data_IF_348139697846
#
_entry.id   IF_348139697846
#
_cell.length_a   1.000
_cell.length_b   1.000
_cell.length_c   1.000
_cell.angle_alpha   90.00
_cell.angle_beta   90.00
_cell.angle_gamma   90.00
#
_symmetry.space_group_name_H-M   'P 1'
#
loop_
_entity.id
_entity.type
_entity.pdbx_description
1 polymer ?
2 polymer ?
3 polymer ?
4 polymer ?
5 non-polymer ?
6 non-polymer ?
7 non-polymer ?
8 water ?
#
loop_
_entity_poly.entity_id
_entity_poly.type
_entity_poly.pdbx_seq_one_letter_code
_entity_poly.pdbx_strand_id
2 'polydeoxyribonucleotide' '(DC)(DG)(DG)(DC)(DA)(DT)(DA)(DC)(DG)' ?
3 'polydeoxyribonucleotide' '(DC)(DG)(DT)(DA)' ?
4 'polydeoxyribonucleotide' '(DG)(DC)(DC)(DG)' ?
#
# COMPACT_ATOMS: atom_id res chain seq x y z
N UNK A 12 -4.73 -19.10 -15.97
CA UNK A 12 -4.38 -18.00 -15.06
C UNK A 12 -3.11 -17.28 -15.52
N UNK A 13 -3.26 -16.01 -15.91
CA UNK A 13 -2.12 -15.28 -16.48
C UNK A 13 -1.07 -14.96 -15.42
N UNK A 14 0.15 -14.65 -15.86
CA UNK A 14 1.29 -14.62 -14.96
C UNK A 14 1.41 -13.35 -14.14
N UNK A 15 0.94 -12.22 -14.67
CA UNK A 15 1.05 -10.94 -13.96
C UNK A 15 -0.25 -10.60 -13.26
N UNK A 16 -0.17 -10.04 -12.05
CA UNK A 16 -1.40 -9.69 -11.31
C UNK A 16 -2.27 -8.67 -12.02
N UNK A 17 -1.67 -7.83 -12.87
CA UNK A 17 -2.44 -6.82 -13.59
C UNK A 17 -3.25 -7.38 -14.75
N UNK A 18 -3.12 -8.68 -15.01
CA UNK A 18 -3.87 -9.33 -16.09
C UNK A 18 -5.09 -10.10 -15.60
N UNK A 19 -5.38 -9.99 -14.32
CA UNK A 19 -6.52 -10.73 -13.80
C UNK A 19 -7.20 -9.93 -12.70
N UNK A 20 -8.52 -10.05 -12.61
CA UNK A 20 -9.21 -9.37 -11.52
C UNK A 20 -8.88 -10.03 -10.19
N UNK A 21 -8.65 -9.17 -9.19
CA UNK A 21 -8.44 -9.67 -7.85
C UNK A 21 -9.32 -8.92 -6.89
N UNK A 22 -10.36 -9.59 -6.39
CA UNK A 22 -11.33 -8.90 -5.51
C UNK A 22 -10.80 -8.76 -4.10
N UNK A 23 -11.43 -7.90 -3.30
CA UNK A 23 -10.94 -7.66 -1.96
C UNK A 23 -11.11 -8.88 -1.06
N UNK A 24 -12.24 -9.55 -1.23
CA UNK A 24 -12.47 -10.79 -0.48
C UNK A 24 -12.58 -11.95 -1.46
N UNK A 25 -12.21 -13.15 -0.99
CA UNK A 25 -12.01 -14.22 -1.94
C UNK A 25 -12.20 -15.58 -1.26
N UNK A 26 -11.67 -16.63 -1.89
CA UNK A 26 -12.06 -17.99 -1.46
C UNK A 26 -10.89 -18.80 -0.97
N UNK A 27 -9.77 -18.15 -0.73
CA UNK A 27 -8.55 -18.84 -0.29
C UNK A 27 -7.82 -18.06 0.79
N UNK A 28 -8.60 -17.49 1.69
CA UNK A 28 -8.09 -16.52 2.66
C UNK A 28 -6.96 -17.08 3.53
N UNK A 29 -7.17 -18.27 4.10
CA UNK A 29 -6.15 -18.84 4.96
C UNK A 29 -4.88 -19.20 4.21
N UNK A 30 -5.01 -19.74 3.01
CA UNK A 30 -3.84 -20.08 2.23
C UNK A 30 -3.02 -18.83 1.86
N UNK A 31 -3.70 -17.79 1.37
CA UNK A 31 -3.00 -16.54 1.03
C UNK A 31 -2.35 -15.90 2.26
N UNK A 32 -3.03 -15.92 3.40
CA UNK A 32 -2.43 -15.33 4.61
C UNK A 32 -1.13 -16.04 4.99
N UNK A 33 -1.09 -17.35 4.83
CA UNK A 33 0.12 -18.10 5.17
C UNK A 33 1.28 -17.74 4.28
N UNK A 34 1.00 -17.67 2.98
CA UNK A 34 2.04 -17.29 2.03
C UNK A 34 2.53 -15.87 2.31
N UNK A 35 1.63 -14.98 2.70
CA UNK A 35 2.03 -13.61 2.99
C UNK A 35 2.90 -13.50 4.25
N UNK A 36 2.72 -14.40 5.22
CA UNK A 36 3.67 -14.46 6.35
C UNK A 36 5.07 -14.73 5.85
N UNK A 37 5.21 -15.71 4.95
CA UNK A 37 6.53 -16.02 4.43
C UNK A 37 7.09 -14.89 3.57
N UNK A 38 6.22 -14.20 2.83
CA UNK A 38 6.68 -13.02 2.08
C UNK A 38 7.22 -11.95 3.00
N UNK A 39 6.47 -11.64 4.05
CA UNK A 39 6.84 -10.62 5.01
C UNK A 39 8.17 -11.01 5.67
N UNK A 40 8.30 -12.27 6.07
CA UNK A 40 9.54 -12.70 6.70
C UNK A 40 10.74 -12.61 5.75
N UNK A 41 10.54 -12.93 4.47
CA UNK A 41 11.61 -12.75 3.50
C UNK A 41 12.05 -11.29 3.42
N UNK A 42 11.09 -10.38 3.46
CA UNK A 42 11.39 -8.96 3.46
C UNK A 42 12.23 -8.57 4.66
N UNK A 43 11.89 -9.10 5.83
CA UNK A 43 12.64 -8.74 7.03
C UNK A 43 14.11 -9.18 6.93
N UNK A 44 14.36 -10.17 6.09
CA UNK A 44 15.72 -10.69 5.89
C UNK A 44 16.38 -10.09 4.66
N UNK A 45 15.73 -9.11 4.03
CA UNK A 45 16.29 -8.48 2.85
C UNK A 45 16.20 -9.30 1.58
N UNK A 46 15.36 -10.34 1.58
CA UNK A 46 15.24 -11.22 0.43
C UNK A 46 14.08 -10.75 -0.44
N UNK A 47 14.31 -9.73 -1.27
CA UNK A 47 13.21 -9.13 -2.03
C UNK A 47 12.65 -10.03 -3.12
N UNK A 48 13.50 -10.88 -3.68
CA UNK A 48 13.05 -11.81 -4.68
C UNK A 48 12.05 -12.80 -4.11
N UNK A 49 12.42 -13.41 -3.00
CA UNK A 49 11.54 -14.38 -2.35
C UNK A 49 10.27 -13.68 -1.84
N UNK A 50 10.40 -12.45 -1.35
CA UNK A 50 9.18 -11.69 -0.94
C UNK A 50 8.24 -11.59 -2.13
N UNK A 51 8.77 -11.21 -3.30
CA UNK A 51 7.90 -11.06 -4.47
C UNK A 51 7.24 -12.37 -4.88
N UNK A 52 8.01 -13.44 -4.92
CA UNK A 52 7.39 -14.72 -5.25
C UNK A 52 6.25 -15.14 -4.32
N UNK A 53 6.46 -15.02 -3.01
CA UNK A 53 5.42 -15.42 -2.07
C UNK A 53 4.22 -14.47 -2.20
N UNK A 54 4.49 -13.19 -2.41
CA UNK A 54 3.38 -12.24 -2.66
C UNK A 54 2.60 -12.64 -3.89
N UNK A 55 3.32 -12.94 -4.97
CA UNK A 55 2.65 -13.31 -6.20
C UNK A 55 1.84 -14.60 -6.07
N UNK A 56 2.39 -15.63 -5.41
CA UNK A 56 1.67 -16.87 -5.21
C UNK A 56 0.42 -16.63 -4.36
N UNK A 57 0.55 -15.81 -3.31
CA UNK A 57 -0.63 -15.46 -2.52
C UNK A 57 -1.69 -14.79 -3.39
N UNK A 58 -1.25 -13.89 -4.26
CA UNK A 58 -2.20 -13.14 -5.10
C UNK A 58 -2.94 -14.04 -6.11
N UNK A 59 -2.24 -15.03 -6.65
CA UNK A 59 -2.87 -15.99 -7.55
C UNK A 59 -4.05 -16.69 -6.85
N UNK A 60 -3.85 -17.04 -5.60
CA UNK A 60 -4.93 -17.70 -4.86
C UNK A 60 -6.08 -16.74 -4.63
N UNK A 61 -5.77 -15.46 -4.42
CA UNK A 61 -6.86 -14.48 -4.28
C UNK A 61 -7.71 -14.33 -5.53
N UNK A 62 -7.13 -14.62 -6.69
CA UNK A 62 -7.78 -14.46 -7.97
C UNK A 62 -8.58 -15.69 -8.44
N UNK A 63 -8.49 -16.79 -7.68
CA UNK A 63 -9.17 -18.02 -8.05
C UNK A 63 -10.66 -17.90 -7.77
N UNK A 64 -11.49 -18.57 -8.56
CA UNK A 64 -12.95 -18.45 -8.43
C UNK A 64 -13.54 -19.35 -7.35
N UNK A 65 -12.71 -20.20 -6.73
CA UNK A 65 -13.22 -21.12 -5.70
C UNK A 65 -12.06 -21.61 -4.83
N UNK A 66 -12.37 -22.28 -3.70
CA UNK A 66 -11.30 -22.73 -2.83
C UNK A 66 -10.39 -23.82 -3.41
N UNK A 67 -9.11 -23.73 -3.12
CA UNK A 67 -8.20 -24.84 -3.37
C UNK A 67 -8.42 -25.87 -2.26
N UNK A 68 -8.83 -27.10 -2.64
CA UNK A 68 -9.05 -28.20 -1.68
C UNK A 68 -8.09 -29.35 -1.92
N UNK A 69 -7.50 -29.41 -3.10
CA UNK A 69 -6.60 -30.49 -3.47
C UNK A 69 -5.36 -29.95 -4.12
N UNK A 70 -4.23 -30.59 -3.86
CA UNK A 70 -2.95 -30.12 -4.39
C UNK A 70 -2.92 -30.04 -5.92
N UNK A 71 -3.67 -30.91 -6.59
CA UNK A 71 -3.72 -30.90 -8.04
C UNK A 71 -4.25 -29.59 -8.64
N UNK A 72 -4.95 -28.81 -7.82
CA UNK A 72 -5.47 -27.53 -8.29
C UNK A 72 -4.36 -26.50 -8.50
N UNK A 73 -3.17 -26.78 -7.97
CA UNK A 73 -2.07 -25.83 -8.10
C UNK A 73 -1.36 -26.07 -9.41
N UNK A 74 -1.59 -27.22 -10.02
CA UNK A 74 -0.94 -27.52 -11.27
C UNK A 74 -1.38 -26.50 -12.31
N UNK A 75 -0.42 -25.93 -13.00
CA UNK A 75 -0.75 -24.99 -14.05
C UNK A 75 -0.87 -23.56 -13.56
N UNK A 76 -0.83 -23.38 -12.24
CA UNK A 76 -0.85 -22.01 -11.70
C UNK A 76 0.54 -21.41 -11.65
N UNK A 77 0.66 -20.16 -12.10
CA UNK A 77 1.95 -19.49 -12.04
C UNK A 77 2.34 -19.17 -10.61
N UNK A 78 3.64 -19.21 -10.35
CA UNK A 78 4.24 -18.84 -9.07
C UNK A 78 4.15 -19.88 -7.99
N UNK A 79 3.69 -21.07 -8.36
CA UNK A 79 3.67 -22.19 -7.43
C UNK A 79 4.70 -23.23 -7.83
N UNK A 80 5.85 -23.19 -7.18
CA UNK A 80 6.87 -24.22 -7.34
C UNK A 80 6.90 -25.08 -6.11
N UNK A 81 8.06 -25.70 -5.88
CA UNK A 81 8.19 -26.67 -4.81
C UNK A 81 7.83 -26.05 -3.45
N UNK A 82 8.31 -24.84 -3.18
CA UNK A 82 8.16 -24.27 -1.85
C UNK A 82 6.71 -23.82 -1.54
N UNK A 83 6.14 -23.00 -2.40
CA UNK A 83 4.78 -22.52 -2.18
C UNK A 83 3.77 -23.66 -2.21
N UNK A 84 4.03 -24.66 -3.05
CA UNK A 84 3.17 -25.83 -3.14
C UNK A 84 3.23 -26.66 -1.85
N UNK A 85 4.42 -26.78 -1.26
CA UNK A 85 4.56 -27.51 -0.01
C UNK A 85 3.80 -26.82 1.11
N UNK A 86 3.87 -25.49 1.16
CA UNK A 86 3.11 -24.73 2.15
C UNK A 86 1.62 -25.05 2.05
N UNK A 87 1.09 -24.99 0.82
CA UNK A 87 -0.33 -25.24 0.59
C UNK A 87 -0.64 -26.68 0.96
N UNK A 88 0.21 -27.60 0.52
CA UNK A 88 0.01 -29.01 0.82
C UNK A 88 -0.13 -29.27 2.32
N UNK A 89 0.78 -28.70 3.12
CA UNK A 89 0.72 -28.89 4.55
C UNK A 89 -0.53 -28.29 5.17
N UNK A 90 -0.96 -27.14 4.68
CA UNK A 90 -2.18 -26.54 5.19
C UNK A 90 -3.41 -27.39 4.85
N UNK A 91 -3.44 -27.97 3.65
CA UNK A 91 -4.56 -28.82 3.21
C UNK A 91 -4.62 -30.10 4.03
N UNK A 92 -3.46 -30.66 4.30
CA UNK A 92 -3.38 -31.94 5.02
C UNK A 92 -3.55 -31.82 6.54
N UNK A 93 -3.00 -30.76 7.15
CA UNK A 93 -2.94 -30.66 8.61
C UNK A 93 -3.52 -29.40 9.24
N UNK A 94 -3.91 -28.43 8.41
CA UNK A 94 -4.48 -27.20 8.92
C UNK A 94 -3.44 -26.16 9.33
N UNK A 95 -2.18 -26.53 9.21
CA UNK A 95 -1.10 -25.71 9.68
C UNK A 95 0.18 -26.04 8.90
N UNK A 96 1.03 -25.05 8.69
CA UNK A 96 2.30 -25.27 8.01
C UNK A 96 3.43 -25.00 8.98
N UNK A 97 4.26 -26.01 9.25
CA UNK A 97 5.24 -25.91 10.29
C UNK A 97 6.20 -24.73 10.12
N UNK A 98 6.63 -24.47 8.88
CA UNK A 98 7.49 -23.32 8.59
C UNK A 98 6.83 -22.00 8.94
N UNK A 99 5.57 -21.87 8.55
CA UNK A 99 4.82 -20.64 8.84
C UNK A 99 4.69 -20.43 10.35
N UNK A 100 4.36 -21.49 11.10
CA UNK A 100 4.23 -21.36 12.54
C UNK A 100 5.55 -21.06 13.24
N UNK A 101 6.62 -21.65 12.73
CA UNK A 101 7.94 -21.33 13.26
C UNK A 101 8.26 -19.84 13.06
N UNK A 102 7.96 -19.32 11.88
CA UNK A 102 8.16 -17.88 11.66
C UNK A 102 7.29 -17.06 12.61
N UNK A 103 6.00 -17.38 12.71
CA UNK A 103 5.09 -16.62 13.55
C UNK A 103 5.56 -16.49 15.00
N UNK A 104 6.08 -17.57 15.55
CA UNK A 104 6.45 -17.51 16.98
C UNK A 104 7.90 -17.04 17.19
N UNK A 105 8.64 -16.82 16.11
CA UNK A 105 10.03 -16.40 16.25
C UNK A 105 10.23 -14.97 16.76
N UNK A 106 11.24 -14.81 17.61
CA UNK A 106 11.53 -13.52 18.20
C UNK A 106 11.88 -12.50 17.10
N UNK A 107 12.61 -12.97 16.10
CA UNK A 107 13.04 -12.15 14.97
C UNK A 107 11.82 -11.61 14.22
N UNK A 108 10.88 -12.48 13.86
CA UNK A 108 9.72 -12.03 13.10
C UNK A 108 8.87 -11.08 13.94
N UNK A 109 8.60 -11.45 15.18
CA UNK A 109 7.72 -10.64 15.99
C UNK A 109 8.28 -9.26 16.23
N UNK A 110 9.57 -9.18 16.46
CA UNK A 110 10.19 -7.89 16.75
C UNK A 110 10.32 -7.05 15.47
N UNK A 111 10.73 -7.67 14.37
CA UNK A 111 10.83 -6.92 13.13
C UNK A 111 9.45 -6.43 12.69
N UNK A 112 8.43 -7.26 12.85
CA UNK A 112 7.09 -6.79 12.58
C UNK A 112 6.69 -5.61 13.45
N UNK A 113 6.92 -5.71 14.77
CA UNK A 113 6.61 -4.62 15.69
C UNK A 113 7.32 -3.32 15.32
N UNK A 114 8.62 -3.42 15.08
CA UNK A 114 9.40 -2.21 14.76
C UNK A 114 9.04 -1.63 13.37
N UNK A 115 8.92 -2.47 12.34
CA UNK A 115 8.63 -1.91 11.00
C UNK A 115 7.23 -1.31 10.91
N UNK A 116 6.35 -1.69 11.85
CA UNK A 116 5.02 -1.12 11.91
C UNK A 116 5.05 0.34 12.33
N UNK A 117 6.15 0.78 12.97
CA UNK A 117 6.26 2.15 13.42
C UNK A 117 6.46 3.10 12.23
N UNK A 118 5.68 4.18 12.18
CA UNK A 118 5.88 5.20 11.15
C UNK A 118 7.25 5.84 11.32
N UNK A 119 8.09 5.77 10.28
CA UNK A 119 9.43 6.32 10.34
C UNK A 119 10.49 5.23 10.44
N UNK A 120 10.04 3.99 10.62
CA UNK A 120 10.94 2.85 10.77
C UNK A 120 10.76 1.82 9.66
N UNK A 121 11.82 1.56 8.88
CA UNK A 121 11.79 0.54 7.85
C UNK A 121 12.58 -0.68 8.26
N UNK A 122 12.72 -1.65 7.35
CA UNK A 122 13.46 -2.89 7.67
C UNK A 122 14.90 -2.61 8.14
N UNK A 123 15.61 -1.73 7.44
CA UNK A 123 17.00 -1.46 7.80
C UNK A 123 17.16 -0.90 9.22
N UNK A 124 16.31 0.04 9.60
CA UNK A 124 16.37 0.57 10.95
C UNK A 124 15.99 -0.48 11.99
N UNK A 125 14.88 -1.16 11.74
CA UNK A 125 14.40 -2.24 12.59
C UNK A 125 15.49 -3.29 12.83
N UNK A 126 16.14 -3.72 11.76
CA UNK A 126 17.18 -4.73 11.84
C UNK A 126 18.36 -4.25 12.69
N UNK A 127 18.74 -2.99 12.52
CA UNK A 127 19.82 -2.39 13.31
C UNK A 127 19.50 -2.41 14.79
N UNK A 128 18.30 -1.97 15.16
CA UNK A 128 17.81 -2.03 16.53
C UNK A 128 17.75 -3.45 17.07
N UNK A 129 17.30 -4.39 16.24
CA UNK A 129 17.20 -5.79 16.64
C UNK A 129 18.58 -6.30 17.01
N UNK A 130 19.55 -5.98 16.15
CA UNK A 130 20.93 -6.44 16.34
C UNK A 130 21.57 -5.82 17.58
N UNK A 131 21.07 -4.65 17.97
CA UNK A 131 21.57 -3.97 19.16
C UNK A 131 20.91 -4.53 20.42
N UNK A 132 19.96 -5.44 20.22
CA UNK A 132 19.32 -6.10 21.33
C UNK A 132 17.98 -5.51 21.74
N UNK A 133 17.48 -4.51 21.00
CA UNK A 133 16.21 -3.90 21.36
C UNK A 133 15.07 -4.82 20.91
N UNK A 134 13.98 -4.85 21.66
CA UNK A 134 12.89 -5.81 21.42
C UNK A 134 11.48 -5.22 21.53
N UNK A 135 11.31 -4.17 22.34
CA UNK A 135 9.98 -3.66 22.64
C UNK A 135 9.88 -2.17 22.37
N UNK A 136 8.66 -1.66 22.29
CA UNK A 136 8.49 -0.23 22.06
C UNK A 136 9.06 0.55 23.25
N UNK A 137 8.88 0.02 24.46
CA UNK A 137 9.46 0.70 25.63
C UNK A 137 11.00 0.73 25.60
N UNK A 138 11.62 -0.30 25.01
CA UNK A 138 13.05 -0.25 24.74
C UNK A 138 13.43 0.96 23.90
N UNK A 139 12.59 1.29 22.91
CA UNK A 139 12.89 2.41 22.01
C UNK A 139 12.65 3.72 22.72
N UNK A 140 11.60 3.75 23.53
CA UNK A 140 11.24 4.96 24.25
C UNK A 140 12.34 5.34 25.24
N UNK A 141 12.94 4.34 25.88
CA UNK A 141 14.03 4.55 26.83
C UNK A 141 15.29 5.12 26.18
N UNK A 142 15.35 5.09 24.86
CA UNK A 142 16.54 5.57 24.15
C UNK A 142 16.23 6.62 23.07
N UNK A 143 15.62 7.76 23.47
CA UNK A 143 15.10 8.74 22.51
C UNK A 143 16.19 9.38 21.66
N UNK A 144 17.44 9.21 22.07
CA UNK A 144 18.56 9.73 21.30
C UNK A 144 18.73 8.91 20.02
N UNK A 145 18.13 7.73 20.00
CA UNK A 145 18.25 6.88 18.85
C UNK A 145 17.19 7.23 17.79
N UNK A 146 16.33 8.21 18.07
CA UNK A 146 15.15 8.41 17.21
C UNK A 146 15.11 9.71 16.44
N UNK A 147 14.63 9.63 15.20
CA UNK A 147 14.36 10.83 14.44
C UNK A 147 13.05 11.43 14.91
N UNK A 148 12.81 12.68 14.58
CA UNK A 148 11.56 13.32 14.99
C UNK A 148 10.38 12.57 14.38
N UNK A 149 10.56 12.05 13.18
CA UNK A 149 9.49 11.29 12.52
C UNK A 149 9.20 10.02 13.31
N UNK A 150 10.26 9.32 13.72
CA UNK A 150 10.11 8.12 14.52
C UNK A 150 9.52 8.43 15.89
N UNK A 151 9.92 9.54 16.49
CA UNK A 151 9.35 9.91 17.79
C UNK A 151 7.83 10.07 17.66
N UNK A 152 7.37 10.73 16.59
CA UNK A 152 5.92 10.89 16.35
C UNK A 152 5.25 9.54 16.08
N UNK A 153 5.91 8.71 15.28
CA UNK A 153 5.41 7.37 15.02
C UNK A 153 5.26 6.56 16.30
N UNK A 154 6.20 6.71 17.23
CA UNK A 154 6.17 5.95 18.46
C UNK A 154 5.13 6.49 19.44
N UNK A 155 5.04 7.82 19.56
CA UNK A 155 4.03 8.41 20.43
C UNK A 155 2.62 8.05 19.99
N UNK A 156 2.41 8.04 18.68
CA UNK A 156 1.07 7.79 18.16
C UNK A 156 0.82 6.33 17.77
N UNK A 157 1.76 5.45 18.11
CA UNK A 157 1.69 4.07 17.63
C UNK A 157 0.37 3.35 17.97
N UNK A 158 -0.14 3.56 19.19
CA UNK A 158 -1.35 2.87 19.59
C UNK A 158 -2.52 3.29 18.68
N UNK A 159 -2.70 4.58 18.49
CA UNK A 159 -3.82 5.03 17.65
C UNK A 159 -3.61 4.56 16.23
N UNK A 160 -2.37 4.58 15.78
CA UNK A 160 -2.09 4.26 14.38
C UNK A 160 -2.26 2.76 14.12
N UNK A 161 -2.29 1.98 15.19
CA UNK A 161 -2.50 0.53 15.08
C UNK A 161 -3.98 0.16 15.00
N UNK A 162 -4.85 1.13 15.22
CA UNK A 162 -6.30 0.95 15.25
C UNK A 162 -6.76 1.19 13.80
N UNK A 163 -7.68 0.36 13.28
CA UNK A 163 -8.25 0.57 11.95
C UNK A 163 -9.08 1.83 11.83
N UNK A 164 -8.88 2.50 10.70
CA UNK A 164 -9.64 3.64 10.27
C UNK A 164 -10.90 3.12 9.59
N UNK A 165 -12.08 3.68 9.91
CA UNK A 165 -13.32 3.26 9.23
C UNK A 165 -13.70 4.14 8.05
N UNK A 166 -14.49 3.62 7.10
CA UNK A 166 -14.88 4.45 5.95
C UNK A 166 -15.68 5.71 6.38
N UNK A 167 -16.42 5.62 7.49
CA UNK A 167 -17.08 6.81 8.05
C UNK A 167 -16.07 7.90 8.47
N UNK A 168 -14.95 7.48 9.04
CA UNK A 168 -13.87 8.39 9.39
C UNK A 168 -13.36 9.06 8.13
N UNK A 169 -13.18 8.26 7.07
CA UNK A 169 -12.61 8.75 5.81
C UNK A 169 -13.43 9.90 5.22
N UNK A 170 -14.74 9.75 5.23
CA UNK A 170 -15.63 10.75 4.67
C UNK A 170 -15.57 12.08 5.45
N UNK A 171 -15.47 11.99 6.77
CA UNK A 171 -15.36 13.21 7.59
C UNK A 171 -14.04 13.91 7.29
N UNK A 172 -12.99 13.11 7.15
CA UNK A 172 -11.64 13.61 6.84
C UNK A 172 -11.63 14.27 5.45
N UNK A 173 -12.32 13.67 4.50
CA UNK A 173 -12.32 14.25 3.16
C UNK A 173 -12.94 15.64 3.14
N UNK A 174 -13.99 15.83 3.93
CA UNK A 174 -14.65 17.13 3.93
C UNK A 174 -13.73 18.21 4.49
N UNK A 175 -13.00 17.86 5.54
CA UNK A 175 -12.03 18.74 6.15
C UNK A 175 -10.90 19.13 5.17
N UNK A 176 -10.40 18.14 4.43
CA UNK A 176 -9.34 18.37 3.46
C UNK A 176 -9.86 19.26 2.31
N UNK A 177 -11.07 18.98 1.87
CA UNK A 177 -11.70 19.80 0.83
C UNK A 177 -11.84 21.26 1.23
N UNK A 178 -12.17 21.50 2.49
CA UNK A 178 -12.32 22.88 2.95
C UNK A 178 -10.99 23.61 2.83
N UNK A 179 -9.91 22.98 3.28
CA UNK A 179 -8.61 23.65 3.25
C UNK A 179 -8.13 23.83 1.82
N UNK A 180 -8.43 22.82 0.98
CA UNK A 180 -8.00 22.83 -0.41
C UNK A 180 -8.75 23.93 -1.16
N UNK A 181 -10.00 24.12 -0.81
CA UNK A 181 -10.85 25.12 -1.45
C UNK A 181 -10.36 26.52 -1.17
N UNK A 182 -9.81 26.74 0.03
CA UNK A 182 -9.26 28.06 0.37
C UNK A 182 -7.91 28.22 -0.26
N UNK A 183 -7.12 27.14 -0.28
CA UNK A 183 -5.78 27.20 -0.86
C UNK A 183 -5.86 27.53 -2.36
N UNK A 184 -6.83 26.95 -3.03
CA UNK A 184 -6.98 27.14 -4.48
C UNK A 184 -8.40 26.81 -4.92
N UNK A 185 -9.26 27.82 -5.01
CA UNK A 185 -10.63 27.52 -5.47
C UNK A 185 -10.66 26.75 -6.82
N UNK A 186 -11.52 25.73 -6.86
CA UNK A 186 -11.61 24.90 -8.03
C UNK A 186 -10.80 23.60 -7.92
N UNK A 187 -9.86 23.55 -6.97
CA UNK A 187 -9.09 22.31 -6.83
C UNK A 187 -9.95 21.22 -6.25
N UNK A 188 -9.66 19.98 -6.64
CA UNK A 188 -10.50 18.86 -6.24
C UNK A 188 -9.70 17.88 -5.41
N UNK A 189 -10.43 17.06 -4.67
CA UNK A 189 -9.84 16.06 -3.80
C UNK A 189 -10.48 14.74 -4.17
N UNK A 190 -9.67 13.72 -4.46
CA UNK A 190 -10.16 12.39 -4.84
C UNK A 190 -9.60 11.37 -3.85
N UNK A 191 -10.46 10.51 -3.30
CA UNK A 191 -10.03 9.44 -2.39
C UNK A 191 -9.32 8.35 -3.21
N UNK A 192 -8.12 7.97 -2.77
CA UNK A 192 -7.38 6.94 -3.48
C UNK A 192 -7.05 5.79 -2.50
N UNK A 193 -5.97 5.05 -2.75
CA UNK A 193 -5.61 3.96 -1.86
C UNK A 193 -6.62 2.86 -1.64
N UNK A 194 -6.49 2.20 -0.48
CA UNK A 194 -7.27 1.00 -0.20
C UNK A 194 -8.76 1.31 -0.15
N UNK A 195 -9.12 2.51 0.35
CA UNK A 195 -10.55 2.82 0.39
C UNK A 195 -11.16 2.92 -1.00
N UNK A 196 -10.40 3.44 -1.96
CA UNK A 196 -10.94 3.46 -3.32
C UNK A 196 -11.13 2.05 -3.88
N UNK A 197 -10.32 1.10 -3.42
CA UNK A 197 -10.43 -0.32 -3.83
C UNK A 197 -11.56 -1.04 -3.14
N UNK A 198 -12.28 -0.34 -2.29
CA UNK A 198 -13.47 -0.92 -1.66
C UNK A 198 -13.27 -1.33 -0.21
N UNK A 199 -12.10 -1.10 0.37
CA UNK A 199 -11.91 -1.49 1.78
C UNK A 199 -12.87 -0.76 2.71
N UNK A 200 -13.37 -1.47 3.71
CA UNK A 200 -14.30 -0.86 4.65
C UNK A 200 -13.52 -0.31 5.85
N UNK A 201 -12.32 -0.85 6.04
CA UNK A 201 -11.39 -0.40 7.10
C UNK A 201 -10.02 -0.32 6.53
N UNK A 202 -9.15 0.46 7.17
CA UNK A 202 -7.81 0.60 6.67
C UNK A 202 -6.88 1.17 7.72
N UNK A 203 -5.60 1.29 7.40
CA UNK A 203 -4.66 1.88 8.34
C UNK A 203 -4.14 3.23 7.92
N UNK A 204 -4.55 3.70 6.75
CA UNK A 204 -4.22 5.06 6.33
C UNK A 204 -5.21 5.50 5.28
N UNK A 205 -5.17 6.78 4.98
CA UNK A 205 -6.14 7.38 4.06
C UNK A 205 -5.31 8.18 3.06
N UNK A 206 -5.62 8.00 1.77
CA UNK A 206 -4.86 8.66 0.70
C UNK A 206 -5.77 9.55 -0.14
N UNK A 207 -5.31 10.77 -0.37
CA UNK A 207 -6.05 11.73 -1.19
C UNK A 207 -5.18 12.27 -2.30
N UNK A 208 -5.77 12.44 -3.48
CA UNK A 208 -5.06 13.01 -4.62
C UNK A 208 -5.76 14.31 -4.98
N UNK A 209 -4.97 15.38 -5.12
CA UNK A 209 -5.50 16.73 -5.32
C UNK A 209 -5.05 17.28 -6.68
N UNK A 210 -5.96 17.91 -7.44
CA UNK A 210 -5.54 18.48 -8.72
C UNK A 210 -6.38 19.72 -8.95
N UNK A 211 -6.20 20.35 -10.09
CA UNK A 211 -7.03 21.50 -10.47
C UNK A 211 -7.24 21.38 -11.97
N UNK A 212 -8.45 21.74 -12.44
CA UNK A 212 -8.72 21.54 -13.88
C UNK A 212 -7.90 22.39 -14.84
N UNK A 213 -7.30 23.49 -14.36
CA UNK A 213 -6.47 24.34 -15.20
C UNK A 213 -5.00 23.99 -15.00
N UNK A 214 -4.44 23.35 -16.02
CA UNK A 214 -3.04 22.91 -15.99
C UNK A 214 -2.09 24.02 -15.54
N UNK A 215 -1.33 23.73 -14.49
CA UNK A 215 -0.33 24.63 -13.95
C UNK A 215 -0.79 25.34 -12.68
N UNK A 216 -2.11 25.45 -12.50
CA UNK A 216 -2.65 26.09 -11.31
C UNK A 216 -2.27 25.33 -10.04
N UNK A 217 -1.95 24.03 -10.21
CA UNK A 217 -1.63 23.19 -9.04
C UNK A 217 -0.24 23.47 -8.49
N UNK A 218 0.58 24.22 -9.22
CA UNK A 218 1.95 24.52 -8.79
C UNK A 218 1.93 25.20 -7.44
N UNK A 219 2.76 24.72 -6.51
CA UNK A 219 2.84 25.32 -5.18
C UNK A 219 1.66 25.08 -4.25
N UNK A 220 0.77 24.15 -4.62
CA UNK A 220 -0.45 23.99 -3.88
C UNK A 220 -0.26 23.32 -2.52
N UNK A 221 0.51 22.25 -2.48
CA UNK A 221 0.56 21.49 -1.24
C UNK A 221 1.00 22.28 0.02
N UNK A 222 2.02 23.13 -0.09
CA UNK A 222 2.38 23.94 1.10
C UNK A 222 1.22 24.81 1.55
N UNK A 223 0.43 25.34 0.61
CA UNK A 223 -0.71 26.15 1.02
C UNK A 223 -1.80 25.33 1.72
N UNK A 224 -2.00 24.10 1.26
CA UNK A 224 -2.93 23.20 1.90
C UNK A 224 -2.46 22.82 3.30
N UNK A 225 -1.18 22.47 3.43
CA UNK A 225 -0.68 22.00 4.74
C UNK A 225 -0.71 23.13 5.76
N UNK A 226 -0.35 24.34 5.32
CA UNK A 226 -0.39 25.48 6.25
C UNK A 226 -1.79 25.71 6.80
N UNK A 227 -2.79 25.55 5.96
CA UNK A 227 -4.16 25.76 6.34
C UNK A 227 -4.65 24.64 7.28
N UNK A 228 -4.31 23.40 6.98
CA UNK A 228 -4.68 22.33 7.89
C UNK A 228 -4.00 22.50 9.23
N UNK A 229 -2.75 22.96 9.21
CA UNK A 229 -2.01 23.15 10.45
C UNK A 229 -2.67 24.26 11.26
N UNK A 230 -3.09 25.33 10.57
CA UNK A 230 -3.77 26.44 11.23
C UNK A 230 -5.07 26.03 11.88
N UNK A 231 -5.71 24.99 11.35
CA UNK A 231 -6.97 24.51 11.89
C UNK A 231 -6.77 23.53 13.05
N UNK A 232 -5.51 23.25 13.37
CA UNK A 232 -5.17 22.37 14.48
C UNK A 232 -5.34 20.91 14.17
N UNK A 233 -5.38 20.58 12.89
CA UNK A 233 -5.66 19.20 12.47
C UNK A 233 -4.44 18.34 12.26
N UNK A 234 -3.26 18.93 12.27
CA UNK A 234 -2.07 18.21 11.95
C UNK A 234 -1.24 17.89 13.20
N UNK A 235 -1.15 16.61 13.53
CA UNK A 235 -0.35 16.20 14.68
C UNK A 235 1.11 16.09 14.31
N UNK A 236 1.39 15.73 13.06
CA UNK A 236 2.74 15.60 12.57
C UNK A 236 2.78 15.79 11.06
N UNK A 237 3.72 16.62 10.58
CA UNK A 237 4.08 16.61 9.16
C UNK A 237 5.52 17.04 9.04
N UNK A 238 6.16 16.74 7.92
CA UNK A 238 7.56 17.16 7.76
C UNK A 238 7.75 18.35 6.83
N UNK A 259 6.90 21.09 -2.41
CA UNK A 259 6.72 19.63 -2.33
C UNK A 259 5.37 19.25 -2.88
N UNK A 260 5.19 17.96 -3.21
CA UNK A 260 3.94 17.49 -3.82
C UNK A 260 3.35 16.23 -3.16
N UNK A 261 4.07 15.65 -2.21
CA UNK A 261 3.55 14.52 -1.40
C UNK A 261 3.78 14.87 0.05
N UNK A 262 2.76 14.61 0.89
CA UNK A 262 2.89 14.80 2.34
C UNK A 262 2.40 13.56 3.05
N UNK A 263 3.24 13.02 3.95
CA UNK A 263 2.85 11.85 4.72
C UNK A 263 2.65 12.31 6.13
N UNK A 264 1.40 12.47 6.54
CA UNK A 264 1.05 13.16 7.78
C UNK A 264 0.37 12.29 8.80
N UNK A 265 0.26 12.84 10.02
CA UNK A 265 -0.63 12.27 11.03
C UNK A 265 -1.64 13.34 11.38
N UNK A 266 -2.92 13.01 11.22
CA UNK A 266 -4.02 13.95 11.38
C UNK A 266 -4.75 13.65 12.69
N UNK A 267 -5.33 14.69 13.27
CA UNK A 267 -6.26 14.58 14.37
C UNK A 267 -7.67 14.34 13.87
N UNK A 268 -8.20 13.17 14.11
CA UNK A 268 -9.56 12.84 13.66
C UNK A 268 -10.52 12.78 14.84
N UNK A 269 -11.63 13.52 14.77
CA UNK A 269 -12.63 13.47 15.84
C UNK A 269 -13.19 12.08 16.12
N UNK A 270 -13.44 11.82 17.41
CA UNK A 270 -14.10 10.62 17.90
C UNK A 270 -15.09 11.07 18.97
N UNK A 271 -16.11 10.24 19.26
CA UNK A 271 -17.07 10.65 20.28
C UNK A 271 -16.39 11.10 21.59
N UNK A 272 -16.46 12.40 21.88
CA UNK A 272 -15.94 12.92 23.13
C UNK A 272 -14.42 13.04 23.22
N UNK A 273 -13.75 12.73 22.12
CA UNK A 273 -12.30 12.85 22.07
C UNK A 273 -11.83 12.87 20.59
N UNK A 274 -10.70 12.23 20.31
CA UNK A 274 -10.16 12.20 18.93
C UNK A 274 -9.11 11.08 18.86
N UNK A 275 -8.65 10.77 17.65
CA UNK A 275 -7.55 9.84 17.53
C UNK A 275 -6.63 10.23 16.37
N UNK A 276 -5.39 9.78 16.44
CA UNK A 276 -4.40 10.04 15.38
C UNK A 276 -4.66 9.09 14.21
N UNK A 277 -4.60 9.63 12.99
CA UNK A 277 -4.78 8.84 11.76
C UNK A 277 -3.71 9.22 10.72
N UNK A 278 -3.12 8.23 10.06
CA UNK A 278 -2.20 8.48 8.96
C UNK A 278 -2.96 8.91 7.69
N UNK A 279 -2.56 10.06 7.16
CA UNK A 279 -3.18 10.60 5.92
C UNK A 279 -2.06 10.99 4.96
N UNK A 280 -2.17 10.58 3.70
CA UNK A 280 -1.23 11.01 2.69
C UNK A 280 -1.94 11.94 1.72
N UNK A 281 -1.29 13.04 1.38
CA UNK A 281 -1.83 14.01 0.43
C UNK A 281 -0.86 14.11 -0.72
N UNK A 282 -1.39 14.07 -1.94
CA UNK A 282 -0.54 14.09 -3.12
C UNK A 282 -1.16 15.07 -4.10
N UNK A 283 -0.32 15.91 -4.72
CA UNK A 283 -0.81 16.85 -5.74
C UNK A 283 -0.27 16.41 -7.10
N UNK A 284 -1.11 16.45 -8.13
CA UNK A 284 -0.65 16.16 -9.48
C UNK A 284 -1.25 17.18 -10.44
N UNK A 285 -0.52 17.51 -11.51
CA UNK A 285 -1.17 18.31 -12.57
C UNK A 285 -2.26 17.51 -13.27
N UNK A 286 -3.28 18.21 -13.76
CA UNK A 286 -4.40 17.46 -14.34
C UNK A 286 -3.97 16.59 -15.53
N UNK A 287 -2.97 17.05 -16.30
CA UNK A 287 -2.41 16.20 -17.36
C UNK A 287 -1.94 14.81 -16.90
N UNK A 288 -1.50 14.72 -15.65
CA UNK A 288 -0.94 13.48 -15.10
C UNK A 288 -1.96 12.77 -14.22
N UNK A 289 -3.11 13.39 -14.00
CA UNK A 289 -4.08 12.83 -13.04
C UNK A 289 -4.40 11.33 -13.21
N UNK A 290 -4.67 10.87 -14.45
CA UNK A 290 -4.95 9.43 -14.57
C UNK A 290 -3.79 8.55 -14.14
N UNK A 291 -2.55 8.98 -14.39
CA UNK A 291 -1.39 8.21 -13.94
C UNK A 291 -1.25 8.25 -12.43
N UNK A 292 -1.56 9.39 -11.83
CA UNK A 292 -1.42 9.51 -10.38
C UNK A 292 -2.52 8.75 -9.65
N UNK A 293 -3.75 8.82 -10.19
CA UNK A 293 -4.86 8.05 -9.67
C UNK A 293 -4.53 6.56 -9.74
N UNK A 294 -4.03 6.12 -10.90
CA UNK A 294 -3.72 4.70 -11.05
C UNK A 294 -2.63 4.28 -10.06
N UNK A 295 -1.58 5.10 -9.98
CA UNK A 295 -0.49 4.74 -9.05
C UNK A 295 -0.94 4.67 -7.59
N UNK A 296 -1.66 5.70 -7.18
CA UNK A 296 -1.95 5.83 -5.75
C UNK A 296 -3.14 4.98 -5.31
N UNK A 297 -3.81 4.35 -6.28
CA UNK A 297 -4.93 3.46 -5.94
C UNK A 297 -4.46 2.06 -5.54
N UNK A 298 -3.25 1.68 -5.97
CA UNK A 298 -2.69 0.40 -5.52
C UNK A 298 -3.44 -0.78 -6.15
N UNK A 299 -3.37 -1.97 -5.53
CA UNK A 299 -2.56 -2.25 -4.38
C UNK A 299 -1.07 -2.13 -4.71
N UNK A 300 -0.21 -2.21 -3.69
CA UNK A 300 1.23 -2.10 -3.94
C UNK A 300 1.67 -3.21 -4.93
N UNK A 301 1.25 -4.44 -4.68
CA UNK A 301 1.62 -5.52 -5.60
C UNK A 301 1.03 -5.29 -6.99
N UNK A 302 -0.22 -4.81 -7.04
CA UNK A 302 -0.80 -4.55 -8.35
C UNK A 302 0.05 -3.59 -9.16
N UNK A 303 0.49 -2.50 -8.52
CA UNK A 303 1.24 -1.47 -9.22
C UNK A 303 2.65 -1.92 -9.62
N UNK A 304 3.31 -2.70 -8.77
CA UNK A 304 4.62 -3.27 -9.13
C UNK A 304 4.45 -4.21 -10.30
N UNK A 305 3.40 -5.02 -10.29
CA UNK A 305 3.13 -5.95 -11.40
C UNK A 305 2.81 -5.21 -12.70
N UNK A 306 2.04 -4.14 -12.58
CA UNK A 306 1.65 -3.36 -13.76
C UNK A 306 2.87 -2.68 -14.36
N UNK A 307 3.74 -2.11 -13.53
CA UNK A 307 4.95 -1.46 -14.04
C UNK A 307 5.91 -2.50 -14.61
N UNK A 308 5.95 -3.68 -14.01
CA UNK A 308 6.82 -4.75 -14.53
C UNK A 308 6.30 -5.22 -15.88
N UNK A 309 4.99 -5.40 -15.98
CA UNK A 309 4.34 -5.78 -17.24
C UNK A 309 4.60 -4.74 -18.34
N UNK A 310 4.38 -3.47 -18.02
CA UNK A 310 4.59 -2.40 -18.99
C UNK A 310 5.99 -2.46 -19.56
N UNK A 311 7.00 -2.52 -18.68
CA UNK A 311 8.40 -2.50 -19.14
C UNK A 311 8.81 -3.79 -19.84
N UNK A 312 8.53 -4.92 -19.23
CA UNK A 312 9.04 -6.20 -19.75
C UNK A 312 8.24 -6.70 -20.95
N UNK A 313 6.91 -6.54 -20.93
CA UNK A 313 6.06 -7.09 -22.00
C UNK A 313 5.80 -6.09 -23.11
N UNK A 314 5.70 -4.81 -22.76
CA UNK A 314 5.36 -3.76 -23.74
C UNK A 314 6.46 -2.76 -24.09
N UNK A 315 7.56 -2.80 -23.35
CA UNK A 315 8.67 -1.88 -23.57
C UNK A 315 8.40 -0.41 -23.29
N UNK A 316 7.42 -0.17 -22.41
CA UNK A 316 7.03 1.16 -22.02
C UNK A 316 7.29 1.33 -20.52
N UNK A 317 7.65 2.54 -20.12
CA UNK A 317 8.06 2.79 -18.75
C UNK A 317 6.96 3.57 -18.01
N UNK A 318 6.39 2.94 -16.97
CA UNK A 318 5.23 3.50 -16.26
C UNK A 318 5.60 4.02 -14.88
N UNK A 319 5.12 5.23 -14.57
CA UNK A 319 5.21 5.73 -13.20
C UNK A 319 3.97 6.56 -12.91
N UNK A 320 3.93 7.24 -11.75
CA UNK A 320 2.73 7.97 -11.40
C UNK A 320 2.59 9.30 -12.11
N UNK A 321 3.54 9.61 -12.99
CA UNK A 321 3.51 10.84 -13.76
C UNK A 321 3.17 10.60 -15.23
N UNK A 322 3.35 9.38 -15.74
CA UNK A 322 3.16 9.15 -17.15
C UNK A 322 3.64 7.79 -17.62
N UNK A 323 3.62 7.60 -18.94
CA UNK A 323 3.95 6.31 -19.56
C UNK A 323 4.81 6.65 -20.77
N UNK A 324 6.08 6.26 -20.71
CA UNK A 324 7.11 6.73 -21.66
C UNK A 324 7.47 5.63 -22.64
N UNK A 325 7.52 5.99 -23.92
CA UNK A 325 8.03 5.12 -24.97
C UNK A 325 9.48 5.54 -25.20
N UNK A 326 10.43 4.71 -24.75
CA UNK A 326 11.86 5.06 -24.78
C UNK A 326 12.47 4.99 -26.17
N UNK A 327 11.77 4.39 -27.12
CA UNK A 327 12.22 4.36 -28.53
C UNK A 327 11.82 5.64 -29.26
N UNK A 328 10.55 6.03 -29.13
CA UNK A 328 10.04 7.26 -29.73
C UNK A 328 10.42 8.48 -28.90
N UNK A 329 10.82 8.25 -27.65
CA UNK A 329 11.07 9.32 -26.69
C UNK A 329 9.85 10.22 -26.51
N UNK A 330 8.70 9.58 -26.34
CA UNK A 330 7.45 10.30 -26.13
C UNK A 330 6.63 9.72 -24.99
N UNK A 331 5.76 10.58 -24.46
CA UNK A 331 4.81 10.26 -23.41
C UNK A 331 3.40 10.10 -23.94
N UNK A 332 2.69 9.09 -23.46
CA UNK A 332 1.32 8.83 -23.86
C UNK A 332 0.38 9.73 -23.08
N UNK A 333 -0.41 10.53 -23.77
CA UNK A 333 -1.29 11.45 -23.08
C UNK A 333 -2.65 10.85 -22.72
N UNK A 334 -2.72 10.22 -21.56
CA UNK A 334 -3.95 9.56 -21.13
C UNK A 334 -4.97 10.53 -20.56
N UNK A 335 -6.25 10.26 -20.85
CA UNK A 335 -7.35 11.07 -20.34
C UNK A 335 -8.09 10.36 -19.21
N UNK A 336 -7.74 9.10 -18.97
CA UNK A 336 -8.45 8.25 -18.01
C UNK A 336 -7.60 7.03 -17.69
N UNK A 337 -7.92 6.36 -16.57
CA UNK A 337 -7.33 5.05 -16.32
C UNK A 337 -7.67 4.06 -17.46
N UNK A 338 -8.90 4.12 -17.99
CA UNK A 338 -9.23 3.24 -19.10
C UNK A 338 -8.25 3.41 -20.25
N UNK A 339 -7.87 4.65 -20.53
CA UNK A 339 -6.87 4.93 -21.59
C UNK A 339 -5.59 4.17 -21.31
N UNK A 340 -5.14 4.19 -20.05
CA UNK A 340 -3.86 3.57 -19.72
C UNK A 340 -3.91 2.06 -19.93
N UNK A 341 -4.96 1.43 -19.43
CA UNK A 341 -5.11 0.00 -19.63
C UNK A 341 -5.13 -0.32 -21.13
N UNK A 342 -5.89 0.45 -21.90
CA UNK A 342 -5.93 0.17 -23.35
C UNK A 342 -4.55 0.29 -23.98
N UNK A 343 -3.79 1.29 -23.59
CA UNK A 343 -2.51 1.54 -24.25
C UNK A 343 -1.53 0.40 -23.94
N UNK A 344 -1.72 -0.22 -22.78
CA UNK A 344 -0.89 -1.36 -22.37
C UNK A 344 -1.44 -2.68 -22.85
N UNK A 345 -2.54 -2.67 -23.58
CA UNK A 345 -3.12 -3.92 -24.08
C UNK A 345 -3.71 -4.83 -23.01
N UNK A 346 -4.18 -4.23 -21.91
CA UNK A 346 -4.78 -4.95 -20.80
C UNK A 346 -6.25 -4.66 -20.73
N UNK A 347 -7.05 -5.68 -20.42
CA UNK A 347 -8.45 -5.45 -20.08
C UNK A 347 -8.55 -4.54 -18.86
N UNK A 348 -9.48 -3.58 -18.90
CA UNK A 348 -9.65 -2.64 -17.80
C UNK A 348 -10.06 -3.37 -16.51
N UNK A 349 -9.44 -2.97 -15.39
CA UNK A 349 -9.86 -3.45 -14.07
C UNK A 349 -10.28 -2.26 -13.22
N UNK A 350 -11.51 -2.28 -12.73
CA UNK A 350 -11.89 -1.21 -11.80
C UNK A 350 -11.08 -1.35 -10.52
N UNK A 351 -11.06 -0.30 -9.69
CA UNK A 351 -10.25 -0.32 -8.48
C UNK A 351 -10.54 -1.51 -7.56
N UNK A 352 -11.81 -1.93 -7.51
CA UNK A 352 -12.14 -3.01 -6.60
C UNK A 352 -11.65 -4.38 -7.10
N UNK A 353 -11.08 -4.44 -8.32
CA UNK A 353 -10.45 -5.66 -8.80
C UNK A 353 -8.94 -5.55 -8.89
N UNK A 354 -8.39 -4.54 -8.18
CA UNK A 354 -6.94 -4.35 -8.12
C UNK A 354 -6.35 -4.73 -6.77
N UNK A 355 -7.06 -5.58 -6.03
CA UNK A 355 -6.62 -5.98 -4.71
C UNK A 355 -5.63 -7.14 -4.74
N UNK A 356 -4.63 -7.02 -5.57
CA UNK A 356 -3.61 -8.06 -5.68
C UNK A 356 -2.83 -8.17 -4.40
X LIG E 1 3.16 4.88 -5.30
X LIG E 1 1.89 4.71 -4.70
X LIG E 1 3.15 6.07 -6.24
X LIG E 1 2.50 5.70 -7.45
X LIG E 1 4.60 6.47 -6.55
X LIG E 1 5.02 5.79 -7.71
X LIG F 1 15.64 -13.10 -2.46
X LIG G 1 7.42 1.66 9.22
X LIG H 1 4.40 -25.02 -10.79
X LIG I 1 6.17 8.05 -9.55
#
# INVERSE_FOLDING_TARGET
GSAAAPLSPAWMPAYACQRPTPLTHHNTGLSEALEILAEAAGFEGSEGRLLTFCRAASVLKALPSPVTTLSQLQGLPHFGEHSSRVVQELLEHGVCEEVERVRRSERYQTMKLFTQIFGVGVKTADRWYREGLRTLDDLREQPQKLTQQQKAGLQHHQDLSTPVLRSDVDALQQVVEEAVGQALPGATVTLTGGFRRGKLQGHDVDFLITHPKEGQEAGLLPRVMCRLQDQGLILYHQHQHSCCESPTRLAQQSHMDAFERSFCIFRLPQPGSWKAVRVDLVVAPVSQFPFALLGWTGSKLFQRELRRFSRKEKGLWLNSHGLFDPEQKTFFQAASEEDIFRHLGLEYLPPEQRNA
GOL C1 O1 C2 O2 C3 O3
CL CL
NA NA
NA NA
CL CL
#
